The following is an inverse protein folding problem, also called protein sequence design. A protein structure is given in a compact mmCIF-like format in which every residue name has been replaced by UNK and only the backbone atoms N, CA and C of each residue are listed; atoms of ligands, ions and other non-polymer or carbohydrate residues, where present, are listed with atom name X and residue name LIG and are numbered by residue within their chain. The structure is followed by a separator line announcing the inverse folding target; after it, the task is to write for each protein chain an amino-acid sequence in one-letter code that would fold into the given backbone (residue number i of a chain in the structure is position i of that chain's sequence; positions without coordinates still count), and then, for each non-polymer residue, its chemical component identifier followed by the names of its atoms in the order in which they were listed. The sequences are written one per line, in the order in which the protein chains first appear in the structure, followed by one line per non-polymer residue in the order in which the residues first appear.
data_IF_769613623494
#
_entry.id   IF_769613623494
#
_cell.length_a   1.000
_cell.length_b   1.000
_cell.length_c   1.000
_cell.angle_alpha   90.00
_cell.angle_beta   90.00
_cell.angle_gamma   90.00
#
_symmetry.space_group_name_H-M   'P 1'
#
loop_
_entity.id
_entity.type
_entity.pdbx_description
1 polymer ?
#
# COMPACT_ATOMS: atom_id res chain seq x y z
N UNK A 1 -28.34 49.80 11.95
CA UNK A 1 -27.06 49.62 10.94
C UNK A 1 -26.00 48.85 11.34
N UNK A 2 -25.84 46.98 11.07
CA UNK A 2 -24.99 45.87 11.43
C UNK A 2 -24.04 46.15 10.08
N UNK A 3 -22.94 46.32 10.92
CA UNK A 3 -21.87 46.59 9.80
C UNK A 3 -21.23 44.69 9.89
N UNK A 4 -21.60 44.50 8.93
CA UNK A 4 -21.58 42.94 8.88
C UNK A 4 -19.95 43.05 8.00
N UNK A 5 -18.89 43.40 8.74
CA UNK A 5 -17.62 43.47 8.58
C UNK A 5 -16.76 42.05 7.82
N UNK A 6 -16.98 42.21 6.24
CA UNK A 6 -16.61 41.32 5.43
C UNK A 6 -15.13 41.23 5.09
N UNK A 7 -14.70 39.42 5.80
CA UNK A 7 -13.13 39.13 5.93
C UNK A 7 -12.73 39.44 4.23
N UNK A 8 -11.76 40.51 4.29
CA UNK A 8 -11.11 40.84 2.98
C UNK A 8 -10.77 39.67 2.55
N UNK A 9 -10.32 39.17 1.75
CA UNK A 9 -9.56 38.26 0.96
C UNK A 9 -8.52 38.85 0.43
N UNK A 10 -7.37 38.89 1.93
CA UNK A 10 -5.98 39.45 1.18
C UNK A 10 -4.84 38.54 0.23
N UNK A 11 -5.65 36.88 0.44
CA UNK A 11 -4.58 36.18 -0.21
C UNK A 11 -4.85 36.13 -1.42
N UNK A 12 -6.22 36.05 -2.11
CA UNK A 12 -6.38 35.51 -3.60
C UNK A 12 -6.35 37.25 -3.82
N UNK A 13 -6.22 38.41 -3.80
CA UNK A 13 -5.47 39.49 -4.54
C UNK A 13 -3.65 39.57 -4.09
N UNK A 14 -2.94 38.54 -3.99
CA UNK A 14 -2.26 38.25 -4.36
C UNK A 14 -1.32 38.30 -5.49
N UNK A 15 -0.25 39.03 -6.09
CA UNK A 15 -0.08 38.41 -7.63
C UNK A 15 0.36 37.09 -7.63
N UNK A 16 0.15 36.58 -9.00
CA UNK A 16 0.47 35.06 -9.65
C UNK A 16 1.58 34.52 -9.39
N UNK A 17 2.88 35.73 -9.25
CA UNK A 17 4.22 34.90 -8.64
C UNK A 17 4.22 34.62 -7.51
N UNK A 18 3.77 35.81 -6.32
CA UNK A 18 3.89 35.01 -5.20
C UNK A 18 3.10 33.80 -4.50
N UNK A 19 1.84 33.82 -5.16
CA UNK A 19 0.73 32.33 -5.05
C UNK A 19 1.70 31.48 -5.49
N UNK A 20 2.73 31.30 -7.19
CA UNK A 20 3.70 30.23 -7.13
C UNK A 20 4.57 29.58 -6.19
N UNK A 21 4.96 30.70 -5.48
CA UNK A 21 5.69 30.89 -4.79
C UNK A 21 5.51 29.91 -3.54
N UNK A 22 4.50 30.87 -2.88
CA UNK A 22 3.40 30.29 -1.79
C UNK A 22 3.15 28.62 -1.77
N UNK A 23 3.03 28.32 -3.05
CA UNK A 23 2.42 26.36 -3.33
C UNK A 23 3.72 26.02 -3.54
N UNK A 24 5.00 26.49 -4.22
CA UNK A 24 6.23 26.15 -3.85
C UNK A 24 6.65 25.66 -1.98
N UNK A 25 6.24 25.99 -1.18
CA UNK A 25 6.38 25.29 0.10
C UNK A 25 5.26 24.55 0.16
N UNK A 26 4.43 23.96 -0.48
CA UNK A 26 3.57 23.40 0.25
C UNK A 26 3.53 21.76 -0.25
N UNK A 27 3.55 20.52 0.98
CA UNK A 27 3.37 19.57 -0.08
C UNK A 27 2.78 19.19 -1.58
N UNK A 28 3.03 18.43 -2.18
CA UNK A 28 2.05 18.02 -3.51
C UNK A 28 0.74 17.95 -3.57
N UNK A 29 0.11 17.12 -2.38
CA UNK A 29 -1.17 17.06 -2.22
C UNK A 29 -2.13 18.22 -1.04
N UNK A 30 -1.46 19.33 -0.95
CA UNK A 30 -2.09 20.56 -0.23
C UNK A 30 -2.00 21.33 -1.76
N UNK A 31 -0.71 21.56 -2.08
CA UNK A 31 -0.89 22.34 -3.18
C UNK A 31 -2.16 22.47 -4.69
N UNK A 32 -2.13 20.78 -4.58
CA UNK A 32 -3.22 20.15 -5.36
C UNK A 32 -5.02 21.03 -4.72
N UNK A 33 -5.22 20.75 -3.74
CA UNK A 33 -5.98 20.81 -3.20
C UNK A 33 -6.02 22.32 -2.90
N UNK A 34 -5.22 23.57 -3.02
CA UNK A 34 -5.30 24.79 -3.28
C UNK A 34 -6.34 25.20 -4.21
N UNK A 35 -6.21 24.44 -5.43
CA UNK A 35 -7.05 24.09 -6.45
C UNK A 35 -8.17 24.89 -6.24
N UNK A 36 -9.22 24.47 -5.19
CA UNK A 36 -10.49 24.44 -4.96
C UNK A 36 -10.40 25.91 -4.04
N UNK A 37 -9.74 26.65 -3.79
CA UNK A 37 -9.86 27.69 -3.05
C UNK A 37 -10.54 29.07 -3.52
N UNK A 38 -9.84 28.97 -4.82
CA UNK A 38 -10.76 29.91 -5.74
C UNK A 38 -10.22 29.76 -6.88
N UNK A 39 -10.55 30.46 -7.79
CA UNK A 39 -10.66 30.40 -9.75
C UNK A 39 -8.85 30.96 -10.00
N UNK A 40 -8.67 31.88 -9.05
CA UNK A 40 -7.17 32.00 -9.50
C UNK A 40 -5.89 31.73 -9.12
N UNK A 41 -5.97 30.78 -7.59
CA UNK A 41 -5.19 29.21 -7.20
C UNK A 41 -5.48 28.17 -8.34
N UNK A 42 -6.60 28.08 -8.88
CA UNK A 42 -6.62 27.00 -9.71
C UNK A 42 -6.06 27.00 -11.29
N UNK A 43 -5.93 28.55 -11.57
CA UNK A 43 -4.96 28.85 -12.61
C UNK A 43 -3.78 28.98 -12.10
N UNK A 44 -3.02 29.12 -11.06
CA UNK A 44 -1.48 28.70 -10.87
C UNK A 44 -1.19 27.62 -11.06
N UNK A 45 -2.01 26.44 -10.98
CA UNK A 45 -1.66 24.72 -11.11
C UNK A 45 -2.36 24.22 -12.52
N UNK A 46 -2.53 25.77 -13.53
CA UNK A 46 -3.11 25.10 -14.53
C UNK A 46 -2.49 24.11 -14.97
N UNK A 47 -3.20 22.68 -15.81
CA UNK A 47 -2.42 22.08 -16.55
C UNK A 47 -1.64 22.59 -17.32
N UNK A 48 -0.39 22.25 -17.98
CA UNK A 48 0.05 22.02 -19.47
C UNK A 48 -0.56 20.97 -20.11
N UNK A 49 -1.30 21.47 -21.18
CA UNK A 49 -1.68 20.92 -22.09
C UNK A 49 -0.57 20.40 -23.71
N UNK A 50 -0.44 19.14 -23.75
CA UNK A 50 0.66 18.70 -24.60
C UNK A 50 -0.34 17.64 -25.73
N UNK A 51 -1.05 18.33 -26.38
CA UNK A 51 -1.56 16.70 -27.67
C UNK A 51 -0.35 16.08 -28.38
N UNK A 52 -0.57 14.58 -27.99
CA UNK A 52 -0.01 13.78 -29.07
C UNK A 52 -0.73 13.66 -29.98
N UNK A 53 0.13 12.62 -31.24
CA UNK A 53 -1.02 13.02 -32.44
C UNK A 53 -1.59 10.98 -31.93
N UNK A 54 -1.29 10.27 -31.34
CA UNK A 54 -1.58 9.05 -31.25
C UNK A 54 -2.51 8.63 -30.16
N UNK A 55 -3.01 9.67 -29.43
CA UNK A 55 -4.14 9.15 -28.40
C UNK A 55 -5.36 9.54 -28.79
N UNK A 56 -5.42 10.02 -30.19
CA UNK A 56 -7.23 10.20 -31.11
C UNK A 56 -7.54 8.91 -31.35
N UNK A 57 -9.14 8.49 -30.94
CA UNK A 57 -9.31 7.17 -31.15
C UNK A 57 -9.92 6.48 -32.24
N UNK A 58 -9.50 7.07 -33.43
CA UNK A 58 -9.33 6.78 -34.85
C UNK A 58 -8.18 6.10 -35.58
N UNK A 59 -6.84 5.77 -34.64
CA UNK A 59 -5.72 5.52 -35.83
C UNK A 59 -5.00 4.88 -34.49
N UNK A 60 -4.63 3.38 -34.75
CA UNK A 60 -3.84 2.41 -33.61
C UNK A 60 -2.57 2.91 -34.32
N UNK A 61 -1.63 4.25 -34.43
CA UNK A 61 -0.70 5.02 -34.20
C UNK A 61 0.16 4.30 -32.97
N UNK A 62 1.03 3.42 -33.28
CA UNK A 62 2.15 3.28 -31.51
C UNK A 62 2.61 4.27 -31.16
N UNK A 63 2.21 5.09 -30.36
CA UNK A 63 3.12 6.21 -29.61
C UNK A 63 4.38 6.23 -29.68
N UNK A 64 5.13 7.35 -30.31
CA UNK A 64 6.40 7.39 -30.18
C UNK A 64 7.08 7.80 -28.77
N UNK A 65 7.75 6.95 -28.77
CA UNK A 65 8.64 6.88 -27.12
C UNK A 65 9.19 8.06 -26.65
N UNK A 66 9.79 8.59 -27.84
CA UNK A 66 10.65 9.75 -27.84
C UNK A 66 9.92 10.86 -27.71
N UNK A 67 8.92 10.89 -28.17
CA UNK A 67 7.58 12.24 -28.16
C UNK A 67 7.56 12.63 -26.53
N UNK A 68 7.46 11.05 -25.70
CA UNK A 68 7.10 11.31 -24.25
C UNK A 68 8.02 11.64 -23.23
N UNK A 69 9.49 10.85 -23.92
CA UNK A 69 10.38 11.61 -23.33
C UNK A 69 11.16 12.81 -23.51
N UNK A 70 10.85 14.03 -24.41
CA UNK A 70 10.99 14.75 -24.92
C UNK A 70 10.19 15.87 -23.94
N UNK A 71 8.76 15.76 -23.77
CA UNK A 71 8.16 16.27 -22.60
C UNK A 71 8.16 15.76 -21.79
N UNK A 72 8.51 14.74 -20.96
CA UNK A 72 8.74 14.80 -19.83
C UNK A 72 10.39 15.31 -19.13
N UNK A 73 11.08 15.17 -20.54
CA UNK A 73 12.70 15.93 -20.38
C UNK A 73 12.62 17.43 -19.61
N UNK A 74 11.49 17.85 -20.75
CA UNK A 74 11.21 19.56 -19.79
C UNK A 74 10.62 19.64 -18.75
N UNK A 75 9.28 18.68 -18.93
CA UNK A 75 8.81 19.03 -17.18
C UNK A 75 9.61 18.64 -16.13
N UNK A 76 10.38 17.33 -16.34
CA UNK A 76 11.30 17.13 -15.08
C UNK A 76 12.65 17.98 -15.30
N UNK A 77 12.79 18.47 -15.82
CA UNK A 77 14.06 19.39 -15.85
C UNK A 77 14.36 20.26 -14.58
N UNK A 78 13.03 20.52 -14.06
CA UNK A 78 13.09 21.84 -12.39
C UNK A 78 12.14 20.91 -11.63
N UNK A 79 12.86 20.53 -10.34
CA UNK A 79 11.25 20.78 -9.34
C UNK A 79 10.94 21.93 -8.65
N UNK A 80 11.01 23.08 -8.77
CA UNK A 80 10.97 24.20 -8.05
C UNK A 80 9.80 24.64 -7.58
N UNK A 81 8.72 24.34 -8.49
CA UNK A 81 7.17 23.94 -8.12
C UNK A 81 6.79 23.09 -8.91
N UNK A 82 5.38 23.00 -7.54
CA UNK A 82 4.58 21.97 -8.47
C UNK A 82 4.24 21.98 -9.85
N UNK A 83 4.06 21.54 -10.56
CA UNK A 83 3.07 21.70 -11.71
C UNK A 83 2.56 20.10 -12.11
N UNK A 84 1.06 20.84 -13.11
CA UNK A 84 0.34 19.43 -13.72
C UNK A 84 0.83 19.59 -15.29
N UNK A 85 0.87 18.49 -15.82
CA UNK A 85 0.95 17.93 -17.23
C UNK A 85 0.23 17.01 -17.84
N UNK A 86 -1.04 17.81 -18.86
CA UNK A 86 -1.67 16.89 -19.19
C UNK A 86 -1.71 15.91 -20.42
N UNK A 87 -0.87 14.89 -20.97
CA UNK A 87 -0.54 14.42 -22.27
C UNK A 87 -2.13 13.85 -22.84
N UNK A 88 -2.61 14.92 -23.92
CA UNK A 88 -3.79 14.05 -24.59
C UNK A 88 -5.10 14.27 -23.60
N UNK A 89 -6.15 13.04 -23.56
CA UNK A 89 -7.31 12.77 -22.54
C UNK A 89 -6.65 11.53 -21.81
N UNK A 90 -5.70 10.92 -21.78
CA UNK A 90 -4.88 9.79 -21.27
C UNK A 90 -4.04 9.61 -19.70
N UNK A 91 -3.04 10.64 -19.62
CA UNK A 91 -2.45 10.87 -18.58
C UNK A 91 -2.32 12.29 -18.24
N UNK A 92 -2.71 12.02 -16.58
CA UNK A 92 -2.09 13.54 -15.94
C UNK A 92 -1.11 13.53 -15.34
N UNK A 93 0.04 13.82 -15.40
CA UNK A 93 1.58 13.90 -14.96
C UNK A 93 1.48 15.16 -13.76
N UNK A 94 1.46 15.15 -12.03
CA UNK A 94 1.60 16.14 -11.43
C UNK A 94 2.74 15.77 -10.75
N UNK A 95 3.76 16.63 -11.16
CA UNK A 95 5.48 16.76 -10.02
C UNK A 95 4.87 17.73 -8.80
N UNK A 96 5.78 17.23 -7.96
CA UNK A 96 6.17 17.57 -6.90
C UNK A 96 7.53 18.86 -6.52
N UNK A 97 7.46 18.92 -5.72
CA UNK A 97 9.24 20.06 -5.51
C UNK A 97 9.89 18.45 -4.66
N UNK A 98 9.79 17.45 -4.27
CA UNK A 98 10.64 16.42 -3.35
C UNK A 98 11.16 15.72 -4.59
N UNK A 99 10.83 16.05 -5.78
CA UNK A 99 11.63 14.97 -7.18
C UNK A 99 10.72 13.81 -7.28
N UNK A 100 9.02 14.05 -6.80
CA UNK A 100 8.23 13.22 -7.13
C UNK A 100 7.26 13.12 -7.79
N UNK A 101 6.74 12.32 -8.91
CA UNK A 101 6.11 12.07 -9.61
C UNK A 101 4.86 11.34 -9.52
N UNK A 102 3.93 12.16 -10.02
CA UNK A 102 2.40 11.19 -9.95
C UNK A 102 1.77 11.28 -11.25
N UNK A 103 1.65 9.68 -12.07
CA UNK A 103 1.06 9.59 -13.30
C UNK A 103 -0.22 9.05 -12.64
N UNK A 104 -1.23 9.71 -13.20
CA UNK A 104 -2.54 9.26 -13.31
C UNK A 104 -2.82 9.23 -14.45
N UNK A 105 -3.51 7.73 -15.14
CA UNK A 105 -3.64 7.36 -16.71
C UNK A 105 -5.59 7.15 -16.31
N UNK A 106 -5.95 7.87 -16.95
CA UNK A 106 -7.33 7.67 -17.34
C UNK A 106 -7.58 7.43 -18.37
N UNK A 107 -8.39 6.18 -18.22
CA UNK A 107 -9.31 5.55 -18.98
C UNK A 107 -10.87 6.31 -18.87
N UNK A 108 -10.99 6.99 -19.89
CA UNK A 108 -12.66 6.97 -19.87
C UNK A 108 -13.74 5.53 -20.73
N UNK A 109 -12.97 4.95 -20.59
CA UNK A 109 -13.67 3.73 -21.03
C UNK A 109 -13.20 2.55 -18.96
N UNK A 110 -12.77 2.79 -18.20
CA UNK A 110 -12.86 2.47 -16.90
C UNK A 110 -14.78 2.21 -16.39
N UNK A 111 -15.22 2.97 -17.05
CA UNK A 111 -16.96 2.54 -16.71
C UNK A 111 -17.18 1.79 -17.69
N UNK A 112 -16.64 1.05 -18.49
CA UNK A 112 -17.07 -0.59 -19.11
C UNK A 112 -15.88 -1.68 -18.80
N UNK A 113 -16.86 -2.90 -18.09
CA UNK A 113 -16.12 -3.57 -17.14
C UNK A 113 -15.34 -4.91 -17.79
N UNK A 114 -14.49 -4.26 -18.94
CA UNK A 114 -13.98 -5.32 -20.10
C UNK A 114 -12.32 -4.86 -20.05
N UNK A 115 -11.87 -4.17 -18.88
CA UNK A 115 -10.11 -4.49 -18.60
C UNK A 115 -9.56 -5.85 -19.03
N UNK A 116 -8.33 -5.35 -19.91
CA UNK A 116 -7.76 -7.19 -20.34
C UNK A 116 -6.80 -6.88 -19.25
N UNK A 117 -6.33 -8.46 -18.91
CA UNK A 117 -5.76 -8.93 -18.29
C UNK A 117 -4.36 -8.60 -18.71
N UNK A 118 -3.51 -7.83 -17.53
CA UNK A 118 -2.22 -7.78 -17.71
C UNK A 118 -0.86 -7.61 -16.75
N UNK A 119 0.32 -7.70 -17.11
CA UNK A 119 1.47 -8.44 -16.25
C UNK A 119 2.49 -7.05 -16.21
N UNK A 120 2.54 -6.49 -15.34
CA UNK A 120 3.80 -5.03 -14.65
C UNK A 120 4.95 -5.60 -14.68
N UNK A 121 6.10 -5.85 -15.36
CA UNK A 121 7.48 -6.03 -14.90
C UNK A 121 7.97 -4.26 -15.14
N UNK A 122 8.50 -4.15 -13.72
CA UNK A 122 8.73 -2.86 -13.76
C UNK A 122 10.64 -3.45 -13.06
N UNK A 123 12.06 -2.79 -14.14
CA UNK A 123 13.18 -3.21 -14.09
C UNK A 123 13.65 -2.42 -14.20
N UNK A 124 14.71 -1.56 -13.38
CA UNK A 124 16.07 -0.49 -13.78
C UNK A 124 17.13 -1.50 -14.11
N UNK A 125 17.01 -2.25 -15.44
CA UNK A 125 18.10 -2.90 -15.85
C UNK A 125 19.18 -1.54 -16.96
N UNK A 126 20.16 -1.72 -16.04
CA UNK A 126 21.37 -0.91 -16.75
C UNK A 126 21.71 -1.24 -18.25
N UNK A 127 20.37 -1.30 -19.33
CA UNK A 127 20.85 -1.30 -20.29
C UNK A 127 21.97 0.04 -20.81
N UNK A 128 23.41 -0.11 -20.98
CA UNK A 128 23.72 0.47 -21.64
C UNK A 128 23.59 0.94 -23.25
N UNK A 129 22.82 2.39 -23.53
CA UNK A 129 23.41 3.21 -24.52
C UNK A 129 22.25 4.71 -24.30
N UNK A 130 21.15 4.32 -24.03
CA UNK A 130 20.13 5.57 -24.19
C UNK A 130 19.62 6.03 -22.84
N UNK A 131 20.91 6.49 -21.60
CA UNK A 131 20.51 6.83 -20.33
C UNK A 131 18.90 8.04 -20.31
N UNK A 132 18.14 7.71 -20.17
CA UNK A 132 16.94 8.52 -20.28
C UNK A 132 16.94 9.45 -18.74
N UNK A 133 18.12 10.64 -19.01
CA UNK A 133 18.55 11.40 -18.28
C UNK A 133 17.07 12.07 -17.29
N UNK A 134 15.80 12.43 -18.43
CA UNK A 134 14.59 12.88 -17.74
C UNK A 134 14.10 12.81 -16.81
N UNK A 135 14.26 11.29 -16.10
CA UNK A 135 14.08 10.41 -14.89
C UNK A 135 14.83 10.69 -13.83
N UNK A 136 16.43 10.67 -14.25
CA UNK A 136 17.66 10.62 -13.38
C UNK A 136 17.44 11.08 -11.73
N UNK A 137 17.19 12.34 -11.82
CA UNK A 137 16.76 12.88 -10.55
C UNK A 137 15.58 12.42 -9.13
N UNK A 138 14.44 11.71 -9.85
CA UNK A 138 13.88 11.14 -9.10
C UNK A 138 13.58 10.31 -8.61
N UNK A 139 12.63 10.33 -7.36
CA UNK A 139 12.76 9.78 -6.34
C UNK A 139 11.36 9.00 -5.55
N UNK A 140 10.53 9.51 -6.20
CA UNK A 140 8.99 9.04 -5.79
C UNK A 140 8.63 9.25 -6.90
N UNK A 141 7.54 7.56 -7.29
CA UNK A 141 7.15 7.80 -8.06
C UNK A 141 5.67 7.39 -8.08
N UNK A 142 4.37 7.71 -8.23
CA UNK A 142 2.79 6.84 -7.77
C UNK A 142 2.53 7.15 -9.36
N UNK A 143 2.28 5.53 -9.50
CA UNK A 143 1.33 5.03 -10.82
C UNK A 143 0.05 5.23 -9.80
N UNK A 144 -1.21 5.83 -10.74
CA UNK A 144 -2.79 5.41 -10.46
C UNK A 144 -3.59 5.04 -11.92
N UNK A 145 -4.09 3.91 -11.67
CA UNK A 145 -5.17 3.43 -13.18
C UNK A 145 -4.26 2.87 -13.95
N UNK A 146 -3.08 2.50 -13.98
CA UNK A 146 -2.50 1.62 -15.03
C UNK A 146 -3.44 0.62 -15.71
N UNK A 147 -3.20 0.84 -16.97
CA UNK A 147 -3.59 -0.39 -17.36
C UNK A 147 -3.34 -0.84 -18.70
N UNK A 148 -3.66 -2.09 -19.91
CA UNK A 148 -2.94 -2.40 -20.35
C UNK A 148 -2.38 -2.12 -21.58
N UNK A 149 -3.23 -1.01 -21.81
CA UNK A 149 -2.83 0.10 -23.06
C UNK A 149 -1.46 0.54 -23.20
N UNK A 150 -2.22 0.99 -21.86
CA UNK A 150 -0.40 2.08 -21.95
C UNK A 150 0.95 1.36 -20.86
N UNK A 151 0.76 -0.17 -20.56
CA UNK A 151 1.62 -0.72 -19.72
C UNK A 151 3.47 -0.57 -20.68
N UNK A 152 3.45 -0.87 -21.77
CA UNK A 152 4.33 -0.69 -22.93
C UNK A 152 5.06 0.40 -22.54
N UNK A 153 4.09 1.65 -22.47
CA UNK A 153 4.98 2.83 -22.24
C UNK A 153 5.10 2.74 -20.67
N UNK A 154 4.68 2.28 -19.83
CA UNK A 154 5.31 2.06 -18.20
C UNK A 154 6.12 1.84 -18.19
N UNK A 155 6.58 0.56 -18.51
CA UNK A 155 7.87 -0.28 -18.39
C UNK A 155 8.90 0.54 -19.02
N UNK A 156 8.53 1.06 -20.26
CA UNK A 156 9.87 1.73 -20.96
C UNK A 156 10.04 3.20 -20.03
N UNK A 157 9.36 4.01 -19.61
CA UNK A 157 10.13 4.92 -18.59
C UNK A 157 10.25 4.69 -17.23
N UNK A 158 10.74 3.05 -16.97
CA UNK A 158 10.82 2.69 -15.86
C UNK A 158 12.42 1.93 -15.95
N UNK A 159 12.72 2.74 -17.51
CA UNK A 159 14.46 2.11 -17.54
C UNK A 159 14.87 3.59 -17.68
N UNK A 160 14.54 4.76 -16.82
CA UNK A 160 15.17 5.85 -16.27
C UNK A 160 15.42 6.11 -14.99
N UNK A 161 14.57 5.27 -13.98
CA UNK A 161 14.43 5.64 -12.74
C UNK A 161 15.60 4.84 -12.18
N UNK A 162 16.91 5.83 -11.95
CA UNK A 162 17.69 4.83 -11.48
C UNK A 162 17.87 5.38 -9.56
N UNK A 163 17.36 6.53 -9.12
CA UNK A 163 17.63 6.85 -8.41
C UNK A 163 16.24 6.96 -7.59
N UNK A 164 15.21 5.85 -8.09
CA UNK A 164 14.03 5.89 -7.25
C UNK A 164 13.72 5.42 -6.11
N UNK A 165 13.40 5.45 -4.90
CA UNK A 165 13.55 5.46 -3.56
C UNK A 165 11.71 5.07 -3.28
N UNK A 166 10.85 5.23 -3.42
CA UNK A 166 9.44 5.16 -3.06
C UNK A 166 8.76 4.75 -4.16
N UNK A 167 8.05 4.10 -4.70
CA UNK A 167 7.06 3.40 -5.66
C UNK A 167 5.90 3.54 -4.85
N UNK A 168 4.88 3.58 -5.38
CA UNK A 168 3.29 3.39 -4.78
C UNK A 168 2.57 3.15 -6.50
N UNK A 169 1.66 2.11 -6.28
CA UNK A 169 1.06 1.42 -7.57
C UNK A 169 -0.30 1.34 -6.92
N UNK A 170 -1.27 2.41 -7.58
CA UNK A 170 -2.48 2.40 -6.43
C UNK A 170 -4.01 2.21 -7.69
N UNK A 171 -5.00 1.37 -7.66
CA UNK A 171 -5.85 1.04 -8.47
C UNK A 171 -5.82 1.11 -10.13
N UNK A 172 -4.80 -0.11 -9.94
CA UNK A 172 -4.79 -0.58 -11.61
C UNK A 172 -5.76 -1.73 -11.69
N UNK A 173 -6.70 -1.43 -12.13
CA UNK A 173 -7.70 -2.69 -12.52
C UNK A 173 -7.49 -3.43 -13.57
N UNK A 174 -7.48 -4.88 -13.50
CA UNK A 174 -6.84 -5.38 -14.75
C UNK A 174 -5.34 -5.86 -14.04
N UNK A 175 -4.80 -5.50 -13.12
CA UNK A 175 -3.49 -5.92 -12.88
C UNK A 175 -3.61 -7.45 -12.59
N UNK A 176 -2.89 -8.41 -12.80
CA UNK A 176 -2.56 -9.75 -12.42
C UNK A 176 -1.71 -10.20 -11.85
N UNK A 177 -0.64 -9.52 -12.80
CA UNK A 177 0.91 -9.88 -11.81
C UNK A 177 1.71 -8.27 -11.92
N UNK A 178 2.53 -8.31 -10.48
CA UNK A 178 3.46 -6.98 -10.33
C UNK A 178 4.71 -7.78 -10.35
N UNK A 179 5.98 -7.48 -11.17
CA UNK A 179 7.39 -7.64 -10.70
C UNK A 179 8.13 -6.66 -10.59
N UNK A 180 8.89 -6.08 -9.41
CA UNK A 180 9.84 -5.34 -9.25
C UNK A 180 10.57 -5.56 -8.95
N UNK A 181 11.39 -5.60 -9.98
CA UNK A 181 13.52 -5.46 -9.97
C UNK A 181 14.07 -4.31 -9.97
N UNK A 182 13.86 -3.64 -8.42
CA UNK A 182 15.07 -2.42 -8.24
C UNK A 182 15.93 -2.57 -7.23
N UNK A 183 16.46 -3.34 -7.87
CA UNK A 183 17.75 -3.76 -6.90
C UNK A 183 19.00 -3.06 -6.03
N UNK A 184 18.76 -1.64 -6.71
CA UNK A 184 19.93 -0.63 -6.14
C UNK A 184 19.11 0.71 -5.18
N UNK A 185 18.14 0.65 -5.30
CA UNK A 185 17.18 2.20 -5.05
C UNK A 185 16.58 2.02 -4.08
N UNK A 186 15.19 1.14 -4.48
CA UNK A 186 13.88 0.96 -3.45
C UNK A 186 14.35 1.01 -2.32
N UNK A 187 13.52 1.95 -1.03
CA UNK A 187 13.35 1.72 0.17
C UNK A 187 11.72 1.53 0.33
N UNK A 188 11.22 1.99 -0.35
CA UNK A 188 9.29 2.16 -0.44
C UNK A 188 8.73 1.63 -1.13
N UNK A 189 8.06 0.66 -0.51
CA UNK A 189 6.78 0.18 -1.92
C UNK A 189 5.86 -0.08 -1.30
N UNK A 190 4.17 0.87 -2.02
CA UNK A 190 3.39 0.70 -1.81
C UNK A 190 2.81 0.09 -2.84
N UNK A 191 1.63 -1.08 -2.51
CA UNK A 191 0.76 -1.88 -3.62
C UNK A 191 -1.02 -1.48 -3.06
N UNK A 192 -1.95 -1.19 -3.40
CA UNK A 192 -3.09 -0.16 -3.12
C UNK A 192 -4.00 -0.56 -4.09
N UNK A 193 -5.29 -1.46 -3.59
CA UNK A 193 -6.40 -1.19 -4.47
C UNK A 193 -6.29 -1.27 -5.65
N UNK A 194 -5.51 -3.17 -6.38
CA UNK A 194 -5.06 -3.76 -7.35
C UNK A 194 -5.57 -5.04 -6.80
N UNK A 195 -7.08 -5.33 -7.49
CA UNK A 195 -8.00 -6.17 -6.85
C UNK A 195 -7.97 -7.27 -7.81
N UNK A 196 -7.00 -6.80 -8.82
CA UNK A 196 -7.17 -8.25 -9.72
C UNK A 196 -5.68 -8.99 -9.45
N UNK A 197 -5.23 -8.47 -8.42
CA UNK A 197 -3.47 -9.10 -8.50
C UNK A 197 -3.46 -10.52 -7.78
N UNK A 198 -2.50 -11.22 -8.40
CA UNK A 198 -2.49 -12.73 -8.22
C UNK A 198 -0.96 -12.75 -7.69
N UNK A 199 -0.65 -12.47 -8.82
CA UNK A 199 1.08 -12.58 -7.96
C UNK A 199 1.68 -11.05 -8.20
N UNK A 200 2.53 -11.02 -7.01
CA UNK A 200 3.32 -10.27 -6.52
C UNK A 200 5.05 -11.00 -6.45
N UNK A 201 5.83 -9.89 -7.08
CA UNK A 201 7.39 -10.54 -6.46
C UNK A 201 8.41 -9.06 -6.88
N UNK A 202 9.00 -8.96 -5.68
CA UNK A 202 9.59 -7.95 -5.15
C UNK A 202 11.26 -8.72 -4.71
N UNK A 203 12.09 -7.76 -6.23
CA UNK A 203 13.39 -7.93 -5.75
C UNK A 203 13.81 -6.74 -5.38
N UNK A 204 14.02 -6.04 -3.86
CA UNK A 204 14.63 -5.17 -3.23
C UNK A 204 15.17 -5.07 -2.31
N UNK A 205 16.46 -5.06 -1.94
CA UNK A 205 17.62 -5.71 -1.00
C UNK A 205 17.38 -4.73 0.32
N UNK A 206 17.56 -3.40 -0.16
CA UNK A 206 17.11 -2.12 0.29
C UNK A 206 16.16 -1.45 0.77
N UNK A 207 15.51 -2.45 0.78
CA UNK A 207 13.59 -1.91 0.82
C UNK A 207 13.55 -2.35 2.53
N UNK A 208 13.04 -1.16 2.69
CA UNK A 208 13.21 -0.71 4.08
C UNK A 208 11.42 -0.97 5.19
N UNK A 209 10.50 -0.49 4.11
CA UNK A 209 8.65 -0.76 4.19
C UNK A 209 8.12 -0.66 3.23
N UNK A 210 7.17 -2.02 3.44
CA UNK A 210 6.71 -2.44 2.42
C UNK A 210 4.84 -2.87 3.05
N UNK A 211 4.35 -2.09 1.60
CA UNK A 211 2.65 -1.88 2.25
C UNK A 211 1.96 -2.67 1.19
N UNK A 212 1.20 -3.51 1.37
CA UNK A 212 0.24 -4.20 0.20
C UNK A 212 -1.17 -4.01 1.10
N UNK A 213 -1.99 -3.23 0.69
CA UNK A 213 -3.88 -2.84 0.55
C UNK A 213 -4.49 -3.46 -0.52
N UNK A 214 -5.31 -4.34 0.00
CA UNK A 214 -6.42 -5.03 -1.40
C UNK A 214 -7.37 -5.87 -0.79
N UNK A 215 -8.65 -6.07 -1.71
CA UNK A 215 -9.40 -6.81 -1.45
C UNK A 215 -8.79 -8.46 -1.16
N UNK A 216 -8.34 -8.74 -1.88
CA UNK A 216 -7.89 -10.41 -2.29
C UNK A 216 -6.78 -10.93 -1.56
N UNK A 217 -6.54 -11.61 -1.14
CA UNK A 217 -4.83 -12.01 -1.01
C UNK A 217 -4.36 -12.72 -2.44
N UNK A 218 -2.91 -12.19 -2.78
CA UNK A 218 -2.65 -12.53 -4.23
C UNK A 218 -2.19 -14.10 -3.64
N UNK A 219 -2.54 -15.54 -5.08
CA UNK A 219 -1.80 -16.39 -4.54
C UNK A 219 -0.49 -16.24 -4.43
N UNK A 220 0.62 -15.62 -4.49
CA UNK A 220 2.12 -15.53 -4.95
C UNK A 220 2.36 -14.04 -4.19
N UNK A 221 2.83 -14.25 -2.99
CA UNK A 221 3.52 -13.06 -2.87
C UNK A 221 5.04 -13.16 -2.15
N UNK A 222 6.06 -13.05 -2.84
CA UNK A 222 6.96 -12.92 -2.55
C UNK A 222 8.07 -11.71 -2.50
N UNK A 223 9.03 -11.82 -1.76
CA UNK A 223 10.01 -10.64 -1.32
C UNK A 223 11.12 -11.46 -1.26
N UNK A 224 12.11 -10.92 -2.38
CA UNK A 224 13.12 -11.88 -2.78
C UNK A 224 14.49 -11.16 -2.17
N UNK A 225 14.83 -11.90 -0.71
CA UNK A 225 16.19 -11.14 0.14
C UNK A 225 15.96 -9.79 0.74
N UNK A 226 14.66 -9.64 1.27
CA UNK A 226 14.71 -8.37 2.48
C UNK A 226 15.62 -8.35 3.60
N UNK A 227 16.76 -7.67 3.56
CA UNK A 227 17.51 -8.26 4.71
C UNK A 227 16.95 -6.81 5.04
N UNK A 228 16.64 -5.44 4.78
CA UNK A 228 16.69 -4.29 5.50
C UNK A 228 15.54 -3.87 5.75
N UNK A 229 14.42 -4.79 5.53
CA UNK A 229 13.25 -4.57 6.09
C UNK A 229 12.61 -4.12 7.32
N UNK A 230 12.08 -2.98 7.68
CA UNK A 230 12.14 -2.12 8.89
C UNK A 230 10.10 -2.56 9.28
N UNK A 231 9.63 -2.25 7.99
CA UNK A 231 8.63 -2.42 8.65
C UNK A 231 7.65 -2.75 7.16
N UNK A 232 6.64 -3.67 7.86
CA UNK A 232 5.42 -4.00 6.67
C UNK A 232 3.90 -3.90 6.84
N UNK A 233 3.63 -3.58 6.31
CA UNK A 233 1.76 -3.71 6.18
C UNK A 233 1.18 -4.68 5.24
N UNK A 234 0.62 -5.54 5.83
CA UNK A 234 -0.47 -6.60 5.12
C UNK A 234 -1.65 -6.49 5.45
N UNK A 235 -2.56 -5.76 4.75
CA UNK A 235 -3.72 -5.14 5.26
C UNK A 235 -4.76 -5.77 3.99
N UNK A 236 -6.02 -6.40 4.57
CA UNK A 236 -6.79 -7.09 3.72
C UNK A 236 -8.34 -7.08 3.55
N UNK A 237 -8.98 -5.97 3.39
CA UNK A 237 -10.20 -5.86 3.71
C UNK A 237 -11.52 -6.84 3.36
N UNK A 238 -10.81 -8.35 2.42
CA UNK A 238 -12.04 -9.39 2.63
C UNK A 238 -11.61 -9.75 1.09
N UNK A 239 -11.94 -10.94 1.03
CA UNK A 239 -13.13 -11.95 -0.10
C UNK A 239 -12.64 -13.41 -0.41
N UNK A 240 -11.29 -13.72 0.34
CA UNK A 240 -10.75 -14.84 -0.27
C UNK A 240 -9.69 -14.66 -1.24
N UNK A 241 -8.77 -15.63 -1.96
CA UNK A 241 -7.71 -15.83 -3.00
C UNK A 241 -8.33 -15.57 -3.91
N UNK A 242 -7.50 -14.72 -4.75
CA UNK A 242 -8.19 -14.46 -6.57
C UNK A 242 -8.27 -16.06 -7.47
N UNK A 243 -9.58 -16.21 -7.64
CA UNK A 243 -9.46 -17.69 -8.26
C UNK A 243 -10.35 -18.92 -7.17
N UNK A 244 -10.39 -20.23 -8.00
CA UNK A 244 -11.12 -20.92 -7.37
C UNK A 244 -10.35 -21.96 -6.62
N UNK A 245 -9.03 -21.34 -6.65
CA UNK A 245 -7.47 -22.11 -5.93
C UNK A 245 -7.76 -22.30 -4.67
N UNK A 246 -8.12 -23.40 -4.22
CA UNK A 246 -7.69 -24.49 -3.28
C UNK A 246 -6.68 -23.63 -2.10
N UNK A 247 -6.95 -23.98 -1.09
CA UNK A 247 -5.90 -23.44 0.09
C UNK A 247 -4.28 -24.07 -0.04
N UNK A 248 -3.64 -22.86 -0.60
CA UNK A 248 -1.91 -23.10 -1.02
C UNK A 248 -1.58 -21.99 0.57
N UNK A 249 -1.29 -22.70 1.92
CA UNK A 249 -0.31 -22.03 2.79
C UNK A 249 1.08 -21.68 2.61
N UNK A 250 1.69 -22.22 1.93
CA UNK A 250 2.97 -22.43 1.72
C UNK A 250 3.33 -20.75 1.29
N UNK A 251 2.75 -20.36 0.38
CA UNK A 251 3.02 -19.13 0.17
C UNK A 251 3.09 -18.27 0.85
N UNK A 252 1.93 -17.42 1.58
CA UNK A 252 1.68 -16.78 2.98
C UNK A 252 2.72 -17.67 3.60
N UNK A 253 2.86 -18.33 4.16
CA UNK A 253 3.96 -18.80 5.22
C UNK A 253 5.03 -17.99 4.50
N UNK A 254 5.69 -18.20 3.66
CA UNK A 254 7.06 -18.27 2.47
C UNK A 254 7.02 -16.42 2.90
N UNK A 255 5.91 -15.81 2.64
CA UNK A 255 6.15 -14.06 3.33
C UNK A 255 6.26 -14.08 4.43
N UNK A 256 4.96 -14.71 5.42
CA UNK A 256 5.88 -14.12 7.00
C UNK A 256 7.13 -14.71 7.17
N UNK A 257 7.86 -15.51 6.51
CA UNK A 257 9.25 -16.16 7.11
C UNK A 257 10.53 -14.76 6.32
N UNK A 258 9.78 -14.11 5.44
CA UNK A 258 10.81 -13.07 4.64
C UNK A 258 10.22 -11.85 5.39
N UNK A 259 9.39 -11.71 6.41
CA UNK A 259 8.76 -10.80 7.59
C UNK A 259 10.00 -11.39 8.85
N UNK A 260 10.12 -11.95 9.23
CA UNK A 260 10.78 -12.48 10.83
C UNK A 260 11.71 -11.44 11.32
N UNK A 261 12.62 -10.53 9.90
CA UNK A 261 13.55 -9.41 10.95
C UNK A 261 12.32 -8.17 11.39
N UNK A 262 11.35 -7.94 10.93
CA UNK A 262 10.67 -6.52 10.99
C UNK A 262 10.40 -6.35 12.41
N UNK A 263 10.37 -4.68 12.39
CA UNK A 263 10.30 -4.49 13.87
C UNK A 263 8.69 -3.64 14.45
N UNK A 264 8.16 -3.55 12.86
CA UNK A 264 6.85 -2.69 13.12
C UNK A 264 5.79 -3.93 11.98
N UNK A 265 4.98 -4.44 12.23
CA UNK A 265 4.52 -5.05 11.22
C UNK A 265 2.51 -4.75 11.57
N UNK A 266 1.74 -4.36 10.57
CA UNK A 266 0.49 -4.35 10.50
C UNK A 266 0.31 -5.48 9.63
N UNK A 267 -0.79 -5.98 10.12
CA UNK A 267 -1.43 -7.38 9.56
C UNK A 267 -3.42 -7.25 9.80
N UNK A 268 -4.13 -7.69 8.72
CA UNK A 268 -5.27 -7.43 8.85
C UNK A 268 -5.87 -8.79 10.11
N UNK A 269 -6.82 -8.43 10.62
CA UNK A 269 -7.53 -10.03 11.49
C UNK A 269 -7.90 -11.02 10.78
N UNK A 270 -8.10 -10.70 8.98
CA UNK A 270 -9.20 -11.58 8.04
C UNK A 270 -7.61 -12.54 8.10
N UNK A 271 -6.47 -12.03 7.78
CA UNK A 271 -5.55 -12.78 7.62
C UNK A 271 -5.16 -14.13 8.49
N UNK A 272 -5.25 -13.50 9.84
CA UNK A 272 -4.84 -14.45 11.02
C UNK A 272 -6.10 -15.61 11.31
N UNK A 273 -7.15 -14.94 11.05
CA UNK A 273 -8.51 -15.94 10.71
C UNK A 273 -8.13 -17.35 9.82
N UNK A 274 -8.06 -16.55 8.92
CA UNK A 274 -7.50 -17.48 7.37
C UNK A 274 -6.67 -18.45 7.54
N UNK A 275 -5.32 -18.25 7.45
CA UNK A 275 -4.63 -19.02 8.61
C UNK A 275 -4.72 -19.74 9.61
N UNK A 276 -5.18 -19.69 10.42
CA UNK A 276 -5.78 -20.21 11.93
C UNK A 276 -6.74 -21.87 11.10
N UNK A 277 -7.90 -20.81 10.55
CA UNK A 277 -8.65 -21.95 10.05
C UNK A 277 -8.60 -23.00 8.89
N UNK A 278 -7.50 -22.45 7.85
CA UNK A 278 -6.69 -23.57 7.01
C UNK A 278 -5.71 -24.35 7.92
N UNK A 279 -5.27 -24.24 9.44
CA UNK A 279 -5.08 -25.12 10.06
C UNK A 279 -3.80 -24.61 10.51
N UNK A 280 -3.20 -23.34 10.11
CA UNK A 280 -2.07 -23.24 10.77
C UNK A 280 -1.88 -22.59 11.94
N UNK A 281 -0.76 -23.72 12.75
CA UNK A 281 -0.35 -23.57 14.19
C UNK A 281 0.60 -22.82 13.94
N UNK A 282 0.74 -21.31 14.63
CA UNK A 282 1.65 -20.82 14.87
C UNK A 282 3.02 -20.67 15.70
N UNK A 283 2.75 -21.94 16.40
CA UNK A 283 4.19 -22.43 17.52
C UNK A 283 4.88 -23.34 17.37
N UNK A 284 3.85 -24.19 15.85
CA UNK A 284 5.11 -25.12 14.85
C UNK A 284 5.79 -24.40 14.24
N UNK A 285 5.09 -23.41 13.90
CA UNK A 285 6.30 -22.93 12.48
C UNK A 285 8.02 -22.99 12.94
N UNK A 286 9.05 -22.66 12.34
CA UNK A 286 10.50 -22.94 12.51
C UNK A 286 10.84 -21.56 12.19
N UNK A 287 10.15 -20.60 12.60
CA UNK A 287 10.28 -19.14 12.71
C UNK A 287 9.53 -18.09 13.69
N UNK A 288 10.22 -17.22 14.29
CA UNK A 288 9.51 -16.36 15.38
C UNK A 288 10.03 -14.85 15.02
N UNK A 289 8.83 -13.65 15.18
CA UNK A 289 9.34 -12.49 15.07
C UNK A 289 10.16 -11.99 16.16
N UNK A 290 11.74 -12.49 16.29
CA UNK A 290 12.20 -11.90 17.38
C UNK A 290 12.61 -10.36 17.54
N UNK A 291 12.87 -10.06 16.18
CA UNK A 291 12.50 -8.27 16.34
C UNK A 291 11.19 -7.62 16.53
N UNK A 292 10.59 -8.37 16.27
CA UNK A 292 8.96 -7.57 15.93
C UNK A 292 8.57 -6.85 17.31
N UNK A 293 8.79 -5.25 17.61
CA UNK A 293 8.56 -4.43 18.68
C UNK A 293 7.25 -4.24 18.61
N UNK A 294 6.52 -3.66 17.29
CA UNK A 294 5.44 -3.04 16.98
C UNK A 294 4.17 -4.00 16.59
N UNK A 295 3.07 -4.63 16.76
CA UNK A 295 2.05 -5.47 15.77
C UNK A 295 0.83 -4.13 16.02
N UNK A 296 0.68 -3.93 14.96
CA UNK A 296 -0.78 -3.47 14.77
C UNK A 296 -2.09 -4.75 14.46
N UNK A 297 -2.70 -4.89 15.01
CA UNK A 297 -4.00 -5.72 14.28
C UNK A 297 -4.93 -4.80 13.61
N UNK A 298 -5.43 -4.94 12.67
CA UNK A 298 -6.14 -4.31 11.88
C UNK A 298 -7.91 -5.31 11.69
N UNK A 299 -9.08 -4.50 11.79
CA UNK A 299 -9.92 -5.56 11.24
C UNK A 299 -11.64 -4.72 11.53
N UNK A 300 -12.68 -5.58 11.06
CA UNK A 300 -13.77 -4.67 10.85
C UNK A 300 -14.08 -5.09 12.93
N UNK A 301 -14.33 -6.21 13.10
CA UNK A 301 -14.27 -6.33 14.60
C UNK A 301 -14.11 -7.52 15.35
N UNK A 302 -13.90 -8.01 16.45
CA UNK A 302 -13.72 -8.78 16.95
C UNK A 302 -14.16 -9.98 17.36
N UNK A 303 -14.14 -11.49 16.56
CA UNK A 303 -15.39 -12.05 16.57
C UNK A 303 -14.01 -12.91 17.86
N UNK A 304 -14.69 -14.47 17.96
CA UNK A 304 -14.11 -15.44 18.57
C UNK A 304 -13.18 -16.08 17.60
N UNK A 305 -13.49 -16.10 16.63
CA UNK A 305 -11.84 -16.83 15.46
C UNK A 305 -10.78 -15.58 15.31
N UNK A 306 -11.31 -14.50 15.27
CA UNK A 306 -10.34 -13.78 15.44
C UNK A 306 -9.28 -12.92 16.38
N UNK A 307 -10.39 -13.56 17.92
CA UNK A 307 -9.80 -13.26 19.18
C UNK A 307 -8.35 -14.57 19.02
N UNK A 308 -9.10 -15.90 18.81
CA UNK A 308 -7.88 -16.70 19.02
C UNK A 308 -6.96 -16.99 18.16
N UNK A 309 -6.95 -16.39 16.88
CA UNK A 309 -6.17 -16.35 15.79
C UNK A 309 -4.88 -15.46 16.52
N UNK A 310 -5.73 -14.24 16.94
CA UNK A 310 -5.00 -13.27 17.24
C UNK A 310 -3.74 -13.61 18.40
N UNK A 311 -4.67 -14.21 19.37
CA UNK A 311 -4.05 -15.24 20.54
C UNK A 311 -3.10 -16.15 19.71
N UNK A 312 -3.41 -16.71 18.78
CA UNK A 312 -2.43 -17.54 18.40
C UNK A 312 -1.05 -17.40 18.11
N UNK A 313 -0.97 -15.71 17.43
CA UNK A 313 -0.18 -15.06 16.46
C UNK A 313 0.81 -14.73 17.47
N UNK A 314 -0.10 -14.36 18.58
CA UNK A 314 1.36 -13.63 19.66
C UNK A 314 2.31 -14.37 20.18
N UNK A 315 2.70 -15.71 20.03
CA UNK A 315 2.75 -16.97 20.55
C UNK A 315 4.16 -16.86 19.64
N UNK A 316 4.34 -16.54 17.97
CA UNK A 316 5.66 -16.23 17.75
C UNK A 316 6.09 -14.61 17.50
N UNK A 317 5.99 -14.10 18.40
CA UNK A 317 6.10 -12.46 18.41
C UNK A 317 6.80 -12.05 20.27
N UNK A 318 8.05 -13.02 20.66
CA UNK A 318 8.60 -13.12 22.47
C UNK A 318 9.07 -11.39 22.57
N UNK A 319 9.39 -11.01 21.02
CA UNK A 319 10.21 -9.49 21.84
C UNK A 319 9.30 -8.13 21.65
N UNK A 320 7.74 -7.93 21.52
CA UNK A 320 6.45 -7.75 21.38
C UNK A 320 6.86 -6.79 22.72
N UNK A 321 6.57 -5.00 22.20
CA UNK A 321 6.70 -3.99 23.60
C UNK A 321 5.43 -3.12 22.87
N UNK A 322 4.67 -3.07 22.13
CA UNK A 322 3.53 -2.85 21.56
C UNK A 322 2.46 -3.03 20.71
N UNK A 323 1.04 -3.48 21.55
CA UNK A 323 0.23 -4.34 20.30
C UNK A 323 -0.71 -3.40 20.49
N UNK A 324 -1.34 -2.82 19.37
CA UNK A 324 -2.06 -1.99 18.76
C UNK A 324 -3.64 -2.65 18.15
N UNK A 325 -4.38 -2.88 18.45
CA UNK A 325 -5.73 -3.16 17.91
C UNK A 325 -7.07 -1.95 17.44
N UNK A 326 -6.67 -2.28 15.90
CA UNK A 326 -7.71 -0.94 15.10
C UNK A 326 -9.08 -1.72 14.55
N UNK A 327 -10.02 -1.40 15.40
CA UNK A 327 -11.52 -1.76 14.69
C UNK A 327 -12.07 -0.48 14.38
N UNK A 328 -12.23 -0.59 12.88
CA UNK A 328 -12.88 -0.29 12.03
C UNK A 328 -13.99 -0.83 11.38
N UNK A 329 -15.22 -0.33 12.28
CA UNK A 329 -16.69 -0.96 12.21
C UNK A 329 -17.30 -0.21 10.56
N UNK A 330 -16.54 0.23 9.80
CA UNK A 330 -17.05 0.93 8.37
C UNK A 330 -16.39 -0.07 7.62
N UNK A 331 -15.40 -1.27 7.77
CA UNK A 331 -14.98 -2.42 6.99
C UNK A 331 -16.59 -3.17 6.94
N UNK A 332 -16.32 -3.83 5.48
CA UNK A 332 -16.95 -4.97 5.23
C UNK A 332 -17.11 -5.95 5.97
N UNK A 333 -17.91 -6.45 6.78
CA UNK A 333 -17.94 -8.03 7.68
C UNK A 333 -17.93 -9.37 6.63
N UNK A 334 -16.45 -9.40 5.84
CA UNK A 334 -16.24 -10.24 5.14
C UNK A 334 -16.22 -12.08 5.97
N UNK A 335 -17.08 -12.85 5.41
CA UNK A 335 -16.82 -14.03 5.97
C UNK A 335 -15.43 -14.53 5.79
N UNK A 336 -14.94 -15.65 6.26
CA UNK A 336 -13.91 -16.44 6.08
C UNK A 336 -14.48 -17.51 5.30
N UNK A 337 -13.89 -17.93 4.07
CA UNK A 337 -14.15 -18.98 3.07
C UNK A 337 -13.92 -19.95 3.57
N UNK A 338 -14.78 -21.56 2.88
CA UNK A 338 -14.63 -22.66 3.21
C UNK A 338 -13.47 -23.46 2.70
N UNK A 339 -12.40 -24.15 4.03
CA UNK A 339 -11.52 -24.96 3.55
C UNK A 339 -12.07 -26.15 3.27
N UNK A 340 -11.49 -26.98 2.12
CA UNK A 340 -11.93 -28.62 1.74
C UNK A 340 -10.07 -29.23 2.20
N UNK A 341 -9.40 -28.54 1.76
CA UNK A 341 -7.91 -28.94 2.30
C UNK A 341 -7.20 -28.19 3.58
N UNK A 342 -6.73 -29.13 4.31
CA UNK A 342 -6.34 -28.18 5.74
C UNK A 342 -5.06 -28.58 5.84
N UNK A 343 -3.57 -27.15 6.47
CA UNK A 343 -2.75 -27.61 6.52
C UNK A 343 -2.24 -28.53 7.61
N UNK A 344 -2.77 -28.41 8.88
CA UNK A 344 -2.94 -29.58 9.83
C UNK A 344 -4.60 -30.13 10.15
N UNK A 345 -4.27 -31.46 11.04
CA UNK A 345 -5.49 -31.74 11.02
C UNK A 345 -6.58 -30.62 11.96
N UNK A 346 -8.18 -29.99 10.98
CA UNK A 346 -8.69 -29.21 11.78
C UNK A 346 -8.90 -29.13 13.50
N UNK A 347 -9.03 -30.69 13.94
CA UNK A 347 -9.35 -30.81 15.09
C UNK A 347 -7.63 -30.20 16.49
N UNK A 348 -6.90 -30.12 15.68
CA UNK A 348 -5.64 -29.17 16.52
C UNK A 348 -5.82 -27.60 16.30
N UNK A 349 -6.93 -27.20 15.62
CA UNK A 349 -7.17 -25.83 16.25
C UNK A 349 -7.65 -25.68 16.99
N UNK A 350 -7.16 -24.86 17.98
CA UNK A 350 -7.34 -24.59 19.85
C UNK A 350 -8.83 -24.33 19.58
N UNK A 351 -9.29 -24.82 20.67
CA UNK A 351 -10.69 -23.99 21.57
C UNK A 351 -10.26 -22.99 22.72
N UNK A 352 -11.09 -22.32 23.31
CA UNK A 352 -10.37 -20.60 23.64
C UNK A 352 -10.03 -21.34 24.82
N UNK A 353 -10.27 -22.12 25.63
CA UNK A 353 -9.69 -23.32 26.73
C UNK A 353 -8.11 -23.63 26.26
N UNK A 354 -8.33 -24.08 25.38
CA UNK A 354 -6.90 -24.03 24.45
C UNK A 354 -5.76 -23.48 24.44
N UNK A 355 -6.67 -22.20 23.67
CA UNK A 355 -5.95 -20.78 23.28
C UNK A 355 -5.24 -20.14 24.84
N UNK A 356 -6.42 -19.75 25.21
CA UNK A 356 -6.20 -19.52 27.26
C UNK A 356 -4.89 -20.42 27.64
N UNK A 357 -4.62 -21.67 27.55
CA UNK A 357 -3.66 -22.60 28.15
C UNK A 357 -2.31 -22.54 27.67
N UNK A 358 -2.51 -22.98 26.18
CA UNK A 358 -1.96 -22.01 25.15
C UNK A 358 -0.88 -20.61 25.18
N UNK A 359 -1.44 -19.76 25.05
CA UNK A 359 -0.89 -18.71 24.81
C UNK A 359 0.28 -18.05 26.41
N UNK A 360 1.73 -17.72 25.20
CA UNK A 360 2.72 -17.27 26.23
C UNK A 360 2.53 -16.23 26.69
N UNK A 361 3.26 -16.12 27.66
CA UNK A 361 3.41 -14.62 28.36
C UNK A 361 4.00 -13.83 27.77
N UNK A 362 3.46 -12.98 27.51
CA UNK A 362 3.74 -11.39 26.92
C UNK A 362 4.65 -10.45 27.70
N UNK A 363 6.17 -10.87 28.27
CA UNK A 363 6.78 -10.79 29.05
C UNK A 363 7.39 -9.59 28.87
N UNK A 364 7.23 -8.79 27.35
CA UNK A 364 8.03 -7.43 26.72
C UNK A 364 7.05 -6.86 26.93
N UNK A 365 5.43 -7.16 26.83
CA UNK A 365 4.56 -6.30 26.16
C UNK A 365 4.10 -4.82 27.24
N UNK A 366 4.74 -4.07 27.20
CA UNK A 366 4.35 -2.13 27.62
C UNK A 366 3.30 -1.65 27.26
N UNK A 367 2.85 -1.87 25.89
CA UNK A 367 1.19 -0.97 25.83
C UNK A 367 1.11 -1.62 24.98
N UNK A 368 -0.46 -1.37 25.60
CA UNK A 368 -2.08 -2.04 24.58
C UNK A 368 -2.94 -0.83 24.27
N UNK A 369 -3.14 -0.76 23.34
CA UNK A 369 -3.80 0.35 22.43
C UNK A 369 -5.02 -0.27 21.60
N UNK A 370 -6.25 -0.42 22.07
CA UNK A 370 -7.59 -0.68 21.68
C UNK A 370 -8.66 0.55 21.14
N UNK A 371 -8.60 0.66 19.83
CA UNK A 371 -9.31 1.83 19.13
C UNK A 371 -10.61 0.92 18.22
N UNK A 372 -11.51 1.81 19.01
CA UNK A 372 -13.11 1.30 18.36
C UNK A 372 -13.27 0.85 19.31
N UNK A 373 -13.27 0.09 20.54
CA UNK A 373 -13.54 -0.65 21.32
C UNK A 373 -15.09 -0.40 21.66
N UNK A 374 -16.14 -1.63 21.89
CA UNK A 374 -17.18 -1.41 22.01
C UNK A 374 -17.78 -2.25 23.51
N UNK A 375 -17.08 -2.55 23.81
CA UNK A 375 -16.81 -3.98 24.79
C UNK A 375 -17.85 -5.16 24.70
N UNK A 376 -17.72 -5.89 23.64
CA UNK A 376 -18.59 -6.98 22.89
C UNK A 376 -17.98 -8.12 23.99
N UNK A 377 -18.45 -9.28 24.15
CA UNK A 377 -17.94 -10.36 24.58
C UNK A 377 -16.55 -10.87 24.33
N UNK A 378 -16.53 -10.90 23.07
CA UNK A 378 -15.17 -11.89 23.14
C UNK A 378 -14.21 -10.48 22.42
N UNK A 379 -14.32 -8.86 22.47
CA UNK A 379 -13.58 -8.04 22.78
C UNK A 379 -12.81 -7.71 23.98
N UNK A 380 -13.80 -8.08 25.10
CA UNK A 380 -13.99 -8.26 26.79
C UNK A 380 -12.73 -9.53 26.46
N UNK A 381 -13.23 -10.16 26.23
CA UNK A 381 -12.27 -11.58 26.49
C UNK A 381 -11.30 -11.79 25.93
N UNK A 382 -10.96 -10.77 24.73
CA UNK A 382 -9.43 -10.82 24.48
C UNK A 382 -8.63 -9.86 25.37
N UNK A 383 -9.37 -8.84 26.10
CA UNK A 383 -8.94 -7.82 27.04
C UNK A 383 -8.21 -8.50 28.05
N UNK A 384 -8.92 -9.33 28.38
CA UNK A 384 -8.97 -10.32 29.52
C UNK A 384 -7.72 -11.28 29.82
N UNK A 385 -7.60 -11.89 28.50
CA UNK A 385 -6.55 -12.39 28.14
C UNK A 385 -5.35 -11.43 28.06
N UNK A 386 -5.11 -10.27 27.27
CA UNK A 386 -4.15 -9.96 27.14
C UNK A 386 -3.60 -9.43 28.64
N UNK A 387 -4.16 -9.05 29.26
CA UNK A 387 -4.03 -8.08 30.95
C UNK A 387 -3.50 -9.67 31.72
N UNK A 388 -3.87 -10.35 31.51
CA UNK A 388 -3.54 -11.90 32.13
C UNK A 388 -1.88 -12.32 32.02
N UNK A 389 -1.81 -12.39 30.10
CA UNK A 389 -0.09 -12.86 30.37
C UNK A 389 0.24 -11.57 30.01
N UNK A 390 0.15 -10.59 29.68
CA UNK A 390 1.21 -9.31 30.06
C UNK A 390 1.51 -8.80 31.19
N UNK A 391 2.66 -9.07 31.88
CA UNK A 391 2.85 -9.34 32.90
C UNK A 391 3.56 -7.45 33.25
N UNK A 392 3.92 -6.70 32.59
CA UNK A 392 4.95 -5.47 32.69
C UNK A 392 4.33 -4.67 31.87
N UNK A 393 2.80 -4.85 31.78
CA UNK A 393 1.86 -3.51 31.20
C UNK A 393 2.34 -2.10 32.13
N UNK A 394 2.75 -1.35 31.08
CA UNK A 394 2.66 -0.05 31.99
C UNK A 394 1.24 1.06 31.40
N UNK A 395 1.13 1.01 30.21
CA UNK A 395 -0.14 1.70 29.66
C UNK A 395 -0.90 0.76 28.88
N UNK A 396 -2.54 1.13 28.67
CA UNK A 396 -3.42 0.51 27.80
C UNK A 396 -4.25 2.42 28.05
N UNK A 397 -4.29 2.14 26.57
CA UNK A 397 -5.09 3.15 26.27
C UNK A 397 -6.33 2.64 25.14
N UNK A 398 -7.79 3.03 25.47
CA UNK A 398 -8.97 2.44 25.03
C UNK A 398 -9.64 3.69 24.36
N UNK A 399 -9.77 3.61 23.41
CA UNK A 399 -10.06 4.97 22.41
C UNK A 399 -11.23 5.33 21.77
#
# INVERSE_FOLDING_TARGET
MDDQKSSVDLISNLPLDILRHIISFLPLKEAVQSMSLSTLWSQVLAPINVKLKSFNEEEEEEVSFKEIEEVFGGFLSSYNSPQLLCIGKVVLATKGVENELHLNFFDQSIITNSTSPFHLKLHTKNTSNNANFAFSSLRTLHLCYVNSKVINLVSELFKGFHLLQSLRVEKCVGLEELHVDMTNSLHNLEVLDCNDIVSVVVCAPYLKSFKFCGLFLPRIMQLVNPINLVEATLEFEGGGVVGDGEFECEDVLSLLNSLKDVQTLTISGWLLEWMCRGGVIFRRLDFQFNKLKKLCWIGSSIDKAKRDSLACFLNICPSLLKLSIEMNHRLSIIECPYFHYYWHEPHLWMDCESVKSNTLQLKQLKMLRLEGFLGEEDEVLLMELLLNKAVVLESMTIA
#
